data_IF_100597982147
#
_entry.id   IF_100597982147
#
_cell.length_a   1.000
_cell.length_b   1.000
_cell.length_c   1.000
_cell.angle_alpha   90.00
_cell.angle_beta   90.00
_cell.angle_gamma   90.00
#
_symmetry.space_group_name_H-M   'P 1'
#
loop_
_entity.id
_entity.type
_entity.pdbx_description
1 polymer ?
#
# COMPACT_ATOMS: atom_id res chain seq x y z
N UNK A 1 12.70 -0.31 25.51
CA UNK A 1 12.38 -1.78 24.42
C UNK A 1 10.78 -1.47 24.57
N UNK A 2 10.20 -1.37 25.08
CA UNK A 2 8.49 -1.25 24.98
C UNK A 2 8.09 -0.61 23.57
N UNK A 3 8.86 0.97 23.75
CA UNK A 3 8.36 2.54 22.96
C UNK A 3 9.02 2.55 21.33
N UNK A 4 9.63 1.60 21.05
CA UNK A 4 10.03 1.50 19.79
C UNK A 4 9.65 0.55 19.05
N UNK A 5 8.90 -0.66 19.36
CA UNK A 5 7.86 -1.88 18.72
C UNK A 5 6.74 -1.42 18.63
N UNK A 6 6.32 -0.82 19.79
CA UNK A 6 4.86 0.54 19.77
C UNK A 6 4.93 1.24 18.54
N UNK A 7 6.02 1.68 18.26
CA UNK A 7 6.09 3.09 16.99
C UNK A 7 5.53 2.00 15.42
N UNK A 8 6.15 0.71 15.48
CA UNK A 8 5.51 0.18 13.70
C UNK A 8 4.37 -0.04 14.37
N UNK A 9 3.64 -0.56 15.23
CA UNK A 9 2.00 -0.99 15.11
C UNK A 9 1.03 0.01 15.97
N UNK A 10 2.09 1.27 16.09
CA UNK A 10 0.98 2.67 16.24
C UNK A 10 1.39 3.76 14.89
N UNK A 11 2.01 3.42 14.00
CA UNK A 11 2.08 3.48 12.79
C UNK A 11 0.57 3.81 11.77
N UNK A 12 0.39 2.11 12.26
CA UNK A 12 -1.63 1.95 11.78
C UNK A 12 -2.49 2.56 12.38
N UNK A 13 -2.25 2.97 13.70
CA UNK A 13 -3.57 3.63 14.25
C UNK A 13 -2.97 5.06 14.81
N UNK A 14 -2.17 5.84 14.78
CA UNK A 14 -1.73 7.34 15.17
C UNK A 14 -1.65 7.82 14.05
N UNK A 15 -2.11 7.94 12.72
CA UNK A 15 -2.61 8.86 11.98
C UNK A 15 -3.76 9.25 12.13
N UNK A 16 -4.53 9.01 13.12
CA UNK A 16 -5.94 9.82 13.06
C UNK A 16 -6.24 11.07 13.90
N UNK A 17 -4.84 11.48 15.11
CA UNK A 17 -5.08 12.62 15.10
C UNK A 17 -3.77 14.09 14.91
N UNK A 18 -3.64 14.43 14.35
CA UNK A 18 -2.78 15.60 14.15
C UNK A 18 -3.57 16.42 13.71
N UNK A 19 -3.90 17.92 14.19
CA UNK A 19 -4.23 18.88 13.66
C UNK A 19 -3.70 19.68 12.84
N UNK A 20 -3.77 19.69 11.41
CA UNK A 20 -2.98 20.39 10.59
C UNK A 20 -3.00 22.04 10.40
N UNK A 21 -1.41 22.51 11.03
CA UNK A 21 -1.39 23.75 10.91
C UNK A 21 -1.28 24.46 9.88
N UNK A 22 -2.08 24.97 9.11
CA UNK A 22 -2.37 25.74 8.07
C UNK A 22 -0.88 26.63 7.89
N UNK A 23 -0.17 26.39 6.47
CA UNK A 23 1.24 26.89 6.67
C UNK A 23 0.44 28.44 5.45
N UNK A 24 1.01 29.35 6.20
CA UNK A 24 0.80 30.49 5.20
C UNK A 24 1.07 30.56 3.76
N UNK A 25 0.04 31.05 3.15
CA UNK A 25 -0.14 31.08 1.48
C UNK A 25 0.64 32.08 0.90
N UNK A 26 1.90 32.04 0.38
CA UNK A 26 3.20 32.52 -0.59
C UNK A 26 1.79 33.10 -1.21
N UNK A 27 1.63 34.56 -1.68
CA UNK A 27 1.17 35.22 -2.32
C UNK A 27 1.98 35.38 -3.55
N UNK A 28 1.62 34.62 -4.53
CA UNK A 28 2.80 34.94 -5.97
C UNK A 28 2.02 36.16 -6.50
N UNK A 29 2.88 37.06 -6.32
CA UNK A 29 2.35 38.22 -7.30
C UNK A 29 1.70 38.23 -8.66
N UNK A 30 0.63 39.10 -9.19
CA UNK A 30 0.37 39.04 -10.30
C UNK A 30 1.32 39.66 -11.09
N UNK A 31 1.55 38.90 -12.60
CA UNK A 31 1.64 39.41 -13.61
C UNK A 31 0.81 39.30 -14.33
N UNK A 32 0.47 40.37 -15.26
CA UNK A 32 -0.59 41.01 -15.94
C UNK A 32 -0.20 40.13 -17.56
N UNK A 33 -0.36 39.35 -17.88
CA UNK A 33 0.05 38.42 -19.05
C UNK A 33 -1.01 39.08 -20.09
N UNK A 34 -0.93 39.92 -20.52
CA UNK A 34 -2.01 40.39 -21.79
C UNK A 34 -2.70 39.64 -23.17
N UNK A 35 -4.40 39.06 -22.59
CA UNK A 35 -4.94 38.63 -22.95
C UNK A 35 -5.43 38.87 -24.63
N UNK A 36 -5.05 38.71 -25.53
CA UNK A 36 -5.68 38.75 -26.84
C UNK A 36 -7.02 37.80 -26.94
N UNK A 37 -7.93 38.85 -27.67
CA UNK A 37 -9.16 37.74 -27.30
C UNK A 37 -9.03 36.40 -28.71
N UNK A 38 -8.67 35.21 -28.18
CA UNK A 38 -8.24 34.33 -29.42
C UNK A 38 -10.28 33.70 -29.10
N UNK A 39 -11.08 34.30 -30.64
CA UNK A 39 -11.58 33.85 -30.82
C UNK A 39 -12.14 32.25 -30.70
N UNK A 40 -12.09 31.88 -30.05
CA UNK A 40 -12.88 30.42 -29.42
C UNK A 40 -13.78 29.81 -30.53
N UNK A 41 -13.51 29.86 -31.62
CA UNK A 41 -14.57 29.17 -32.84
C UNK A 41 -14.99 27.67 -31.79
N UNK A 42 -16.21 27.93 -31.77
CA UNK A 42 -17.21 26.80 -31.22
C UNK A 42 -16.59 25.89 -31.38
N UNK A 43 -15.60 25.17 -30.82
CA UNK A 43 -15.48 23.38 -31.36
C UNK A 43 -16.61 22.84 -30.89
N UNK A 44 -17.34 21.73 -31.76
CA UNK A 44 -18.39 21.04 -31.12
C UNK A 44 -18.26 20.48 -30.18
N UNK A 45 -19.09 21.13 -29.20
CA UNK A 45 -19.35 20.59 -27.73
C UNK A 45 -19.82 18.74 -28.13
N UNK A 46 -19.67 18.27 -29.61
CA UNK A 46 -20.09 16.82 -29.52
C UNK A 46 -19.02 16.43 -29.28
N UNK A 47 -18.41 16.78 -28.05
CA UNK A 47 -17.35 15.62 -26.98
C UNK A 47 -18.44 14.59 -26.93
N UNK A 48 -18.35 13.70 -27.37
CA UNK A 48 -18.98 12.65 -27.47
C UNK A 48 -19.40 12.15 -26.11
N UNK A 49 -20.72 12.44 -25.12
CA UNK A 49 -21.59 11.83 -24.05
C UNK A 49 -21.11 10.51 -23.98
N UNK A 50 -19.70 9.95 -23.61
CA UNK A 50 -20.03 8.83 -23.71
C UNK A 50 -21.31 7.92 -22.87
N UNK A 51 -21.55 6.96 -23.13
CA UNK A 51 -22.80 6.25 -22.49
C UNK A 51 -22.10 6.00 -21.36
N UNK A 52 -23.37 6.18 -20.29
CA UNK A 52 -22.99 5.68 -18.90
C UNK A 52 -22.24 4.28 -19.17
N UNK A 53 -22.98 3.61 -20.14
CA UNK A 53 -22.97 1.88 -20.34
C UNK A 53 -21.26 1.92 -20.56
N UNK A 54 -20.36 2.67 -21.44
CA UNK A 54 -18.93 2.81 -22.26
C UNK A 54 -18.04 3.19 -20.79
N UNK A 55 -18.29 4.45 -19.65
CA UNK A 55 -17.81 4.26 -18.84
C UNK A 55 -17.56 3.41 -17.85
N UNK A 56 -18.93 2.50 -17.55
CA UNK A 56 -18.53 1.53 -16.51
C UNK A 56 -17.74 0.46 -17.24
N UNK A 57 -17.78 0.35 -18.59
CA UNK A 57 -17.26 -1.17 -19.24
C UNK A 57 -15.48 -0.94 -18.86
N UNK A 58 -15.41 0.45 -19.18
CA UNK A 58 -13.64 1.15 -19.60
C UNK A 58 -13.18 1.45 -18.37
N UNK A 59 -13.95 1.38 -16.93
CA UNK A 59 -13.89 1.08 -15.40
C UNK A 59 -13.90 -0.18 -15.51
N UNK A 60 -14.57 -1.03 -15.77
CA UNK A 60 -14.22 -2.66 -15.60
C UNK A 60 -12.94 -3.03 -16.12
N UNK A 61 -12.55 -2.60 -17.51
CA UNK A 61 -11.24 -2.95 -17.92
C UNK A 61 -10.44 -2.11 -16.82
N UNK A 62 -10.55 -0.95 -16.62
CA UNK A 62 -8.74 -0.30 -15.64
C UNK A 62 -8.80 -1.35 -14.61
N UNK A 63 -9.75 -2.27 -13.60
CA UNK A 63 -10.22 -2.59 -12.71
C UNK A 63 -9.58 -4.43 -12.99
N UNK A 64 -9.89 -4.62 -14.10
CA UNK A 64 -9.20 -5.78 -14.36
C UNK A 64 -7.53 -5.78 -14.64
N UNK A 65 -7.28 -4.48 -15.26
CA UNK A 65 -5.86 -4.25 -15.71
C UNK A 65 -5.19 -4.16 -14.43
N UNK A 66 -5.94 -3.92 -13.46
CA UNK A 66 -5.64 -3.56 -12.26
C UNK A 66 -4.37 -4.36 -11.25
N UNK A 67 -5.75 -5.56 -11.62
CA UNK A 67 -5.47 -6.79 -10.98
C UNK A 67 -4.45 -7.99 -11.48
N UNK A 68 -3.72 -7.81 -12.23
CA UNK A 68 -3.19 -8.70 -13.45
C UNK A 68 -1.64 -8.39 -12.33
N UNK A 69 -1.25 -6.81 -12.38
CA UNK A 69 0.14 -6.73 -11.99
C UNK A 69 0.18 -6.96 -10.28
N UNK A 70 -1.31 -6.82 -9.50
CA UNK A 70 -0.81 -7.70 -8.59
C UNK A 70 -0.63 -8.87 -7.89
N UNK A 71 -1.58 -9.35 -8.49
CA UNK A 71 -1.50 -10.71 -8.93
C UNK A 71 0.46 -11.35 -9.10
N UNK A 72 0.93 -10.59 -9.97
CA UNK A 72 2.01 -10.83 -10.15
C UNK A 72 3.26 -10.36 -9.12
N UNK A 73 3.08 -9.56 -8.64
CA UNK A 73 3.73 -9.07 -7.17
C UNK A 73 3.21 -10.00 -6.00
N UNK A 74 2.13 -10.39 -6.17
CA UNK A 74 1.70 -11.70 -4.53
C UNK A 74 2.30 -12.84 -4.96
N UNK A 75 2.42 -13.31 -6.66
CA UNK A 75 3.30 -14.31 -6.97
C UNK A 75 5.21 -13.97 -6.61
N UNK A 76 5.35 -12.78 -6.70
CA UNK A 76 6.81 -12.81 -6.58
C UNK A 76 6.95 -12.66 -4.55
N UNK A 77 5.99 -12.36 -4.04
CA UNK A 77 6.24 -12.28 -2.49
C UNK A 77 6.81 -13.97 -2.25
N UNK A 78 5.89 -14.52 -2.58
CA UNK A 78 5.51 -15.87 -2.31
C UNK A 78 6.93 -16.81 -2.77
N UNK A 79 7.64 -16.01 -3.71
CA UNK A 79 8.84 -16.72 -4.01
C UNK A 79 9.90 -16.64 -3.04
N UNK A 80 9.70 -15.03 -3.04
CA UNK A 80 10.71 -13.98 -1.79
C UNK A 80 10.59 -14.48 -0.05
N UNK A 81 9.36 -15.01 0.07
CA UNK A 81 9.30 -16.02 1.28
C UNK A 81 9.46 -17.15 1.72
N UNK A 82 9.54 -18.04 0.45
CA UNK A 82 10.49 -19.41 -0.24
C UNK A 82 11.36 -19.12 0.32
N UNK A 83 12.33 -18.12 -0.19
CA UNK A 83 13.80 -18.14 -0.15
C UNK A 83 14.01 -17.26 0.81
N UNK A 84 13.27 -16.70 1.89
CA UNK A 84 13.66 -16.07 3.40
C UNK A 84 14.02 -17.32 4.07
N UNK A 85 12.85 -18.00 3.94
CA UNK A 85 12.70 -19.44 4.99
C UNK A 85 14.01 -20.36 4.71
N UNK A 86 14.12 -20.61 3.31
CA UNK A 86 15.28 -21.73 2.97
C UNK A 86 16.48 -21.40 3.11
N UNK A 87 16.68 -19.59 3.53
CA UNK A 87 18.28 -19.49 3.59
C UNK A 87 18.41 -18.89 5.67
N UNK A 88 19.55 -20.10 5.92
CA UNK A 88 19.54 -20.50 7.06
C UNK A 88 20.18 -18.90 7.45
N UNK A 89 20.78 -17.72 6.91
CA UNK A 89 21.35 -16.55 6.91
C UNK A 89 20.31 -15.42 7.44
N UNK A 90 19.17 -15.97 6.94
CA UNK A 90 17.76 -15.39 7.43
C UNK A 90 16.96 -15.36 8.63
N UNK A 91 17.51 -16.35 8.75
CA UNK A 91 16.89 -16.99 10.53
C UNK A 91 17.60 -16.01 11.51
N UNK A 92 16.76 -15.51 12.04
CA UNK A 92 17.19 -14.74 13.53
C UNK A 92 18.12 -15.56 14.63
N UNK A 93 19.38 -15.50 15.00
CA UNK A 93 19.82 -16.12 15.93
C UNK A 93 20.18 -15.23 17.32
N UNK A 94 20.27 -16.17 17.95
CA UNK A 94 20.89 -15.15 19.59
C UNK A 94 22.09 -14.34 19.25
N UNK A 95 22.93 -15.45 19.20
CA UNK A 95 24.84 -14.60 18.35
C UNK A 95 24.22 -13.18 17.50
N UNK A 96 23.31 -13.03 16.87
CA UNK A 96 23.28 -11.70 16.19
C UNK A 96 22.65 -10.54 16.98
N UNK A 97 23.23 -9.41 16.60
CA UNK A 97 23.02 -8.19 16.70
C UNK A 97 21.39 -7.69 16.85
N UNK A 98 20.96 -7.25 17.88
CA UNK A 98 19.59 -7.17 17.80
C UNK A 98 19.23 -5.90 17.28
N UNK A 99 20.04 -5.07 16.36
CA UNK A 99 19.03 -4.19 15.39
C UNK A 99 19.31 -5.24 13.64
N UNK A 100 20.03 -6.19 13.83
CA UNK A 100 19.91 -7.70 12.64
C UNK A 100 19.08 -8.36 12.75
N UNK A 101 18.80 -8.87 13.79
CA UNK A 101 17.52 -9.68 14.46
C UNK A 101 16.44 -8.83 14.19
N UNK A 102 16.05 -8.01 14.43
CA UNK A 102 14.94 -6.94 14.07
C UNK A 102 14.60 -6.83 12.45
N UNK A 103 15.65 -6.32 12.01
CA UNK A 103 15.51 -6.67 10.52
C UNK A 103 15.59 -7.79 9.89
N UNK A 104 15.98 -8.97 10.23
CA UNK A 104 15.25 -10.27 9.75
C UNK A 104 13.97 -10.39 10.17
N UNK A 105 13.28 -9.91 11.34
CA UNK A 105 11.76 -10.48 11.85
C UNK A 105 11.07 -8.52 10.63
N UNK A 106 11.61 -8.19 10.67
CA UNK A 106 10.93 -6.77 9.46
C UNK A 106 11.38 -7.55 7.94
N UNK A 107 11.44 -7.76 7.44
CA UNK A 107 11.72 -9.00 6.27
C UNK A 107 10.47 -9.95 5.76
N UNK A 108 10.53 -10.83 6.44
CA UNK A 108 8.97 -11.42 6.84
C UNK A 108 8.00 -10.68 7.09
N UNK A 109 7.64 -9.46 7.96
CA UNK A 109 6.40 -9.04 8.55
C UNK A 109 5.91 -8.05 6.75
N UNK A 110 7.16 -7.48 6.50
CA UNK A 110 7.09 -6.79 5.48
C UNK A 110 6.71 -7.45 3.59
N UNK A 111 7.24 -8.75 4.18
CA UNK A 111 6.65 -9.53 3.09
C UNK A 111 5.24 -10.19 3.45
N UNK A 112 4.75 -10.72 4.56
CA UNK A 112 3.18 -10.98 4.39
C UNK A 112 2.60 -9.81 4.58
N UNK A 113 3.20 -8.51 5.08
CA UNK A 113 2.21 -7.58 4.77
C UNK A 113 1.78 -7.44 3.01
N UNK A 114 2.84 -7.29 2.77
CA UNK A 114 3.18 -7.26 0.91
C UNK A 114 1.82 -8.09 0.28
N UNK A 115 2.01 -9.49 0.64
CA UNK A 115 1.07 -11.14 0.09
C UNK A 115 -0.37 -10.07 0.16
N UNK A 116 -0.75 -9.76 1.82
CA UNK A 116 -2.14 -9.64 2.39
C UNK A 116 -2.44 -8.77 1.21
N UNK A 117 -1.93 -7.50 0.96
CA UNK A 117 -2.30 -5.91 0.78
C UNK A 117 -2.32 -6.40 -0.88
N UNK A 118 -1.83 -7.23 -1.33
CA UNK A 118 -1.96 -7.82 -3.31
C UNK A 118 -3.10 -8.45 -3.10
N UNK A 119 -3.03 -9.51 -2.26
CA UNK A 119 -4.31 -10.39 -2.56
C UNK A 119 -6.24 -9.63 -2.42
N UNK A 120 -5.44 -8.21 -1.23
CA UNK A 120 -6.37 -7.47 -0.91
C UNK A 120 -7.03 -6.73 -2.46
N UNK A 121 -6.10 -6.41 -3.21
CA UNK A 121 -5.76 -5.36 -4.04
C UNK A 121 -6.82 -6.01 -4.90
N UNK A 122 -6.39 -7.62 -5.02
CA UNK A 122 -7.18 -8.61 -6.45
C UNK A 122 -8.54 -8.59 -6.11
N UNK A 123 -8.39 -8.94 -5.19
CA UNK A 123 -10.21 -9.10 -4.39
C UNK A 123 -11.00 -8.03 -4.29
N UNK A 124 -10.54 -6.24 -4.25
CA UNK A 124 -11.40 -5.55 -4.29
C UNK A 124 -11.32 -5.02 -5.86
N UNK A 125 -10.95 -5.01 -6.49
CA UNK A 125 -10.73 -4.51 -8.04
C UNK A 125 -12.12 -5.78 -8.48
N UNK A 126 -11.92 -7.42 -7.92
CA UNK A 126 -12.79 -8.46 -8.49
C UNK A 126 -13.97 -7.83 -8.72
N UNK A 127 -13.96 -7.32 -6.83
CA UNK A 127 -15.86 -7.38 -6.66
C UNK A 127 -16.07 -5.60 -6.67
N UNK A 128 -15.36 -4.58 -7.22
CA UNK A 128 -16.02 -3.37 -8.21
C UNK A 128 -16.18 -3.69 -9.35
N UNK A 129 -15.56 -4.66 -10.48
CA UNK A 129 -15.46 -4.85 -11.77
C UNK A 129 -17.20 -5.72 -11.57
N UNK A 130 -17.51 -6.71 -10.83
CA UNK A 130 -18.47 -7.13 -10.76
C UNK A 130 -19.34 -6.54 -10.52
N UNK A 131 -19.66 -5.55 -9.98
CA UNK A 131 -20.39 -3.85 -9.29
C UNK A 131 -20.79 -3.32 -10.12
N UNK A 132 -19.80 -2.91 -11.22
CA UNK A 132 -20.02 -1.71 -12.39
C UNK A 132 -20.70 -3.14 -13.60
N UNK A 133 -20.58 -4.55 -13.46
CA UNK A 133 -21.66 -5.02 -14.53
C UNK A 133 -22.85 -5.27 -14.02
N UNK A 134 -22.92 -5.38 -12.58
CA UNK A 134 -24.49 -5.10 -12.05
C UNK A 134 -25.01 -4.07 -11.76
N UNK A 135 -24.64 -2.91 -11.55
CA UNK A 135 -25.36 -1.65 -10.76
C UNK A 135 -25.46 -0.85 -12.29
N UNK A 136 -26.99 -0.90 -12.56
CA UNK A 136 -27.02 0.48 -13.80
C UNK A 136 -27.37 1.71 -12.91
N UNK A 137 -26.95 1.85 -12.00
CA UNK A 137 -26.46 3.20 -11.50
C UNK A 137 -25.38 3.82 -11.71
N UNK A 138 -25.01 4.63 -12.88
CA UNK A 138 -23.68 5.39 -13.12
C UNK A 138 -23.69 7.15 -12.88
N UNK A 139 -22.98 7.55 -11.55
CA UNK A 139 -22.94 8.67 -11.34
C UNK A 139 -22.43 9.80 -13.00
N UNK A 140 -22.88 10.76 -12.89
CA UNK A 140 -22.37 11.10 -14.29
C UNK A 140 -21.09 11.38 -14.07
N UNK A 141 -20.29 11.34 -14.78
CA UNK A 141 -18.58 11.65 -14.78
C UNK A 141 -17.72 11.59 -16.25
N UNK A 142 -16.83 12.22 -16.66
CA UNK A 142 -16.84 12.45 -17.36
C UNK A 142 -15.00 11.46 -18.07
N UNK A 143 -14.72 10.92 -17.03
CA UNK A 143 -13.93 9.45 -17.37
C UNK A 143 -13.97 8.51 -16.39
N UNK A 144 -13.43 7.25 -16.93
CA UNK A 144 -14.08 5.97 -15.98
C UNK A 144 -13.13 6.21 -14.78
N UNK A 145 -12.32 6.74 -14.52
CA UNK A 145 -11.59 7.15 -13.26
C UNK A 145 -12.45 8.14 -12.00
N UNK A 146 -13.10 9.11 -13.21
CA UNK A 146 -13.77 9.76 -12.02
C UNK A 146 -14.84 9.07 -11.42
N UNK A 147 -15.91 8.54 -12.49
CA UNK A 147 -16.84 7.76 -12.02
C UNK A 147 -15.99 6.69 -11.02
N UNK A 148 -15.25 6.07 -10.69
CA UNK A 148 -14.44 5.11 -9.60
C UNK A 148 -14.89 5.49 -8.75
N UNK A 149 -14.03 6.98 -8.43
CA UNK A 149 -13.64 7.99 -7.36
C UNK A 149 -15.17 8.58 -6.97
N UNK A 150 -16.35 8.87 -7.60
CA UNK A 150 -17.30 9.30 -6.91
C UNK A 150 -18.84 8.19 -6.72
N UNK A 151 -18.59 7.09 -7.19
CA UNK A 151 -19.44 6.10 -7.23
C UNK A 151 -18.74 5.01 -5.95
N UNK A 152 -17.60 4.66 -6.47
CA UNK A 152 -17.15 3.34 -5.93
C UNK A 152 -15.54 4.03 -5.37
N UNK A 153 -15.57 5.42 -4.58
CA UNK A 153 -14.84 6.03 -3.59
C UNK A 153 -14.29 4.61 -2.76
N UNK A 154 -14.44 4.13 -2.05
CA UNK A 154 -14.23 3.36 -1.09
C UNK A 154 -13.20 2.08 -1.31
N UNK A 155 -13.33 1.66 -2.55
CA UNK A 155 -13.09 0.65 -3.46
C UNK A 155 -11.82 1.13 -4.15
N UNK A 156 -12.01 1.75 -4.85
CA UNK A 156 -10.97 3.07 -5.71
C UNK A 156 -9.93 2.94 -5.08
N UNK A 157 -10.38 3.53 -3.82
CA UNK A 157 -8.87 3.91 -2.17
C UNK A 157 -8.25 2.99 -2.33
N UNK A 158 -9.22 1.41 -1.52
CA UNK A 158 -8.64 0.73 -0.95
C UNK A 158 -7.82 0.05 -2.02
N UNK A 159 -8.61 -0.65 -3.61
CA UNK A 159 -7.14 -1.06 -4.49
C UNK A 159 -5.94 -0.14 -4.41
N UNK A 160 -6.07 1.19 -4.49
CA UNK A 160 -4.73 2.18 -4.96
C UNK A 160 -3.63 1.90 -3.91
N UNK A 161 -3.90 1.26 -2.83
CA UNK A 161 -3.52 1.93 -1.66
C UNK A 161 -2.72 0.59 -1.36
N UNK A 162 -4.23 -0.32 -1.09
CA UNK A 162 -3.20 -1.65 -1.10
C UNK A 162 -2.03 -2.33 -2.18
N UNK A 163 -2.45 -1.95 -3.20
CA UNK A 163 -0.98 -2.42 -4.16
C UNK A 163 0.05 -1.55 -4.32
N UNK A 164 -0.21 -0.43 -4.19
CA UNK A 164 1.38 0.49 -3.75
C UNK A 164 1.91 0.33 -2.34
N UNK A 165 1.14 -0.25 -1.52
CA UNK A 165 1.56 -0.42 -0.24
C UNK A 165 1.88 -1.63 -0.20
N UNK A 166 1.75 -2.69 -0.96
CA UNK A 166 2.11 -4.08 -0.94
C UNK A 166 3.50 -4.06 -1.84
N UNK A 167 3.75 -3.21 -3.08
CA UNK A 167 4.85 -3.27 -3.67
C UNK A 167 6.19 -2.40 -3.11
N UNK A 168 5.48 -1.66 -2.33
CA UNK A 168 6.63 -0.80 -1.49
C UNK A 168 7.30 -1.50 -0.62
N UNK A 169 6.19 -2.48 0.00
CA UNK A 169 6.82 -3.43 1.49
C UNK A 169 7.55 -4.77 0.45
N UNK A 170 7.06 -4.60 -0.35
CA UNK A 170 8.15 -6.34 -0.99
C UNK A 170 9.22 -5.82 -1.23
N UNK A 171 9.36 -4.09 -2.41
CA UNK A 171 10.67 -3.98 -2.34
C UNK A 171 11.55 -3.28 -1.54
N UNK A 172 10.62 -2.84 0.04
CA UNK A 172 10.95 -2.41 0.64
C UNK A 172 12.34 -3.96 1.98
N UNK A 173 11.67 -4.64 1.51
CA UNK A 173 11.92 -6.52 2.45
C UNK A 173 12.88 -7.15 1.58
N UNK A 174 13.07 -6.71 -0.07
CA UNK A 174 14.34 -7.45 -0.77
C UNK A 174 15.46 -6.30 -0.34
N UNK A 175 14.99 -4.58 -0.10
CA UNK A 175 15.99 -3.93 0.10
C UNK A 175 16.93 -4.31 1.23
N UNK A 176 16.07 -4.70 2.35
CA UNK A 176 16.09 -4.68 3.74
C UNK A 176 17.15 -6.40 3.74
N UNK A 177 16.24 -7.40 2.93
CA UNK A 177 17.35 -8.36 3.18
C UNK A 177 18.82 -7.88 2.34
N UNK A 178 19.24 -7.63 2.03
CA UNK A 178 20.24 -6.88 0.92
C UNK A 178 21.22 -5.99 2.09
N UNK A 179 20.54 -5.37 2.71
CA UNK A 179 21.33 -4.57 3.74
C UNK A 179 21.71 -5.49 4.31
N UNK A 180 21.33 -6.82 5.58
CA UNK A 180 21.45 -7.09 6.20
C UNK A 180 23.32 -8.45 6.03
N UNK A 181 23.70 -8.09 6.59
CA UNK A 181 25.14 -9.07 6.82
C UNK A 181 25.14 -10.42 6.71
N UNK A 182 25.75 -11.24 5.98
CA UNK A 182 25.39 -12.68 5.59
C UNK A 182 26.84 -13.04 6.43
N UNK A 183 27.37 -14.51 6.84
CA UNK A 183 28.03 -15.11 7.47
C UNK A 183 29.06 -15.52 5.62
N UNK A 184 30.41 -15.31 6.12
CA UNK A 184 31.35 -15.71 4.65
C UNK A 184 30.70 -14.52 4.01
N UNK A 185 30.33 -13.63 3.83
CA UNK A 185 30.59 -12.52 2.56
C UNK A 185 31.52 -12.19 2.53
N UNK A 186 31.99 -11.71 1.38
CA UNK A 186 33.28 -11.65 1.11
C UNK A 186 33.37 -9.91 1.15
N UNK A 187 34.21 -8.99 1.19
CA UNK A 187 34.21 -7.36 1.35
C UNK A 187 33.93 -6.46 -0.29
N UNK A 188 33.63 -7.40 -1.24
CA UNK A 188 32.83 -7.28 -2.57
C UNK A 188 31.81 -7.23 -2.83
N UNK A 189 31.09 -8.59 -2.11
CA UNK A 189 29.87 -9.01 -2.08
C UNK A 189 29.13 -7.75 -1.25
N UNK A 190 29.57 -7.33 -0.07
CA UNK A 190 29.08 -7.06 0.74
C UNK A 190 29.09 -5.32 0.02
N UNK A 191 30.05 -4.55 -0.88
CA UNK A 191 29.29 -3.30 -1.35
C UNK A 191 28.41 -3.62 -2.52
N UNK A 192 28.53 -4.44 -3.46
CA UNK A 192 27.36 -5.14 -4.14
C UNK A 192 25.74 -4.87 -3.39
N UNK A 193 25.70 -5.47 -2.61
CA UNK A 193 24.43 -6.14 -1.85
C UNK A 193 24.41 -4.51 -1.09
N UNK A 194 25.19 -3.73 -0.68
CA UNK A 194 24.84 -2.21 -0.26
C UNK A 194 24.36 -0.95 -1.21
N UNK A 195 25.11 -1.45 -2.61
CA UNK A 195 24.59 -0.74 -3.39
C UNK A 195 22.92 -0.97 -4.21
N UNK A 196 23.06 -2.55 -4.03
CA UNK A 196 21.44 -3.32 -4.93
C UNK A 196 20.43 -2.58 -3.63
N UNK A 197 20.91 -2.44 -2.55
CA UNK A 197 19.60 -1.98 -1.10
C UNK A 197 19.47 -0.29 -1.71
N UNK A 198 20.67 0.02 -1.66
CA UNK A 198 20.56 1.56 -1.71
C UNK A 198 19.78 2.01 -3.30
N UNK A 199 19.96 0.93 -4.22
CA UNK A 199 19.38 1.66 -5.44
C UNK A 199 17.64 0.97 -5.87
N UNK A 200 17.38 0.30 -4.57
CA UNK A 200 16.17 -0.08 -4.23
C UNK A 200 14.97 0.46 -3.53
N UNK A 201 16.33 1.41 -2.39
CA UNK A 201 15.51 2.51 -1.55
C UNK A 201 15.41 3.75 -2.67
N UNK A 202 16.24 3.99 -3.61
CA UNK A 202 15.71 5.13 -4.24
C UNK A 202 14.93 5.01 -5.02
N UNK A 203 14.53 3.96 -6.00
CA UNK A 203 13.41 3.71 -6.76
C UNK A 203 12.29 3.55 -5.78
N UNK A 204 11.99 2.71 -4.80
CA UNK A 204 10.81 3.36 -3.76
C UNK A 204 10.39 4.64 -3.48
N UNK A 205 11.36 5.45 -2.89
CA UNK A 205 11.58 7.02 -2.70
C UNK A 205 10.74 7.72 -4.16
N UNK A 206 11.23 7.25 -5.10
CA UNK A 206 11.06 7.70 -6.73
C UNK A 206 9.79 7.48 -7.07
N UNK A 207 9.05 5.53 -6.71
CA UNK A 207 7.78 5.88 -6.96
C UNK A 207 6.77 6.54 -6.16
N UNK A 208 7.15 6.52 -4.84
CA UNK A 208 6.08 7.38 -3.96
C UNK A 208 6.18 8.70 -4.31
N UNK A 209 6.94 9.39 -4.69
CA UNK A 209 7.45 10.88 -5.32
C UNK A 209 6.23 10.92 -6.45
N UNK A 210 6.65 10.49 -7.47
CA UNK A 210 5.52 10.39 -8.69
C UNK A 210 4.18 9.58 -8.39
N UNK A 211 3.91 8.96 -7.47
CA UNK A 211 2.42 9.15 -6.96
C UNK A 211 2.25 10.01 -6.52
N UNK A 212 2.41 10.28 -5.23
CA UNK A 212 2.10 11.64 -4.62
C UNK A 212 1.73 12.55 -5.53
N UNK A 213 3.06 12.82 -6.53
CA UNK A 213 2.08 13.87 -7.04
C UNK A 213 1.24 13.42 -8.69
N UNK A 214 1.12 12.18 -8.95
CA UNK A 214 -0.40 11.88 -9.23
C UNK A 214 -1.81 11.18 -8.33
N UNK A 215 -1.69 11.81 -7.32
CA UNK A 215 -3.14 11.83 -6.57
C UNK A 215 -3.75 12.79 -6.62
N UNK A 216 -5.59 12.92 -6.81
CA UNK A 216 -5.70 13.45 -6.64
C UNK A 216 -5.87 14.40 -5.23
N UNK A 217 -5.36 13.83 -4.09
CA UNK A 217 -5.19 14.07 -2.82
C UNK A 217 -3.86 14.78 -2.62
N UNK A 218 -3.72 15.59 -1.36
CA UNK A 218 -2.54 16.87 -1.23
C UNK A 218 -1.36 15.75 -0.94
N UNK A 219 -1.57 14.37 -0.24
CA UNK A 219 -0.57 13.34 -0.02
C UNK A 219 -0.76 12.17 0.51
N UNK A 220 -0.50 11.24 -0.11
CA UNK A 220 -0.60 9.80 0.36
C UNK A 220 -1.05 9.65 1.71
N UNK A 221 -0.73 10.11 2.73
CA UNK A 221 -1.52 10.23 4.07
C UNK A 221 -2.61 10.53 4.19
N UNK A 222 -2.88 11.51 3.32
CA UNK A 222 -4.22 12.28 3.48
C UNK A 222 -4.96 10.95 2.62
N UNK A 223 -4.79 10.21 1.36
CA UNK A 223 -5.44 9.22 1.17
C UNK A 223 -5.62 7.94 2.14
N UNK A 224 -4.81 7.71 2.89
CA UNK A 224 -4.76 6.79 4.24
C UNK A 224 -6.02 7.13 4.96
N UNK A 225 -5.75 8.14 5.23
CA UNK A 225 -6.91 8.78 6.43
C UNK A 225 -8.25 8.61 6.31
N UNK A 226 -8.07 9.20 4.49
CA UNK A 226 -9.81 9.05 3.58
C UNK A 226 -10.23 8.19 3.74
N UNK A 227 -9.15 6.71 3.31
CA UNK A 227 -9.47 5.54 3.46
C UNK A 227 -9.99 5.03 4.84
N UNK A 228 -9.10 4.73 6.24
CA UNK A 228 -9.64 5.04 7.30
C UNK A 228 -11.32 5.74 7.45
N UNK A 229 -11.68 6.86 7.28
CA UNK A 229 -12.70 7.22 7.87
C UNK A 229 -13.81 6.56 6.68
N UNK A 230 -13.40 6.32 5.14
CA UNK A 230 -14.78 5.32 4.54
C UNK A 230 -14.94 4.34 5.11
N UNK A 231 -14.01 3.28 5.34
CA UNK A 231 -13.89 2.25 6.15
C UNK A 231 -14.76 2.17 7.75
N UNK A 232 -14.58 2.95 8.47
CA UNK A 232 -14.83 3.35 9.65
C UNK A 232 -16.80 3.68 9.23
N UNK A 233 -16.65 4.57 8.65
CA UNK A 233 -18.54 4.99 8.06
C UNK A 233 -19.53 3.80 7.23
N UNK A 234 -18.44 3.23 6.47
CA UNK A 234 -19.26 2.28 5.29
C UNK A 234 -19.52 1.06 6.39
N UNK A 235 -18.60 0.76 7.27
CA UNK A 235 -19.01 -0.44 8.06
C UNK A 235 -19.47 -0.62 9.17
N UNK A 236 -19.26 0.65 10.28
CA UNK A 236 -19.05 0.22 11.56
C UNK A 236 -20.10 1.51 11.96
N UNK A 237 -20.48 2.71 11.11
CA UNK A 237 -21.31 3.53 11.28
C UNK A 237 -22.79 3.72 10.58
N UNK A 238 -22.77 2.52 10.58
CA UNK A 238 -24.20 1.98 9.20
C UNK A 238 -25.34 1.32 10.16
N UNK A 239 -26.72 1.40 10.50
CA UNK A 239 -27.55 1.19 11.36
C UNK A 239 -28.53 0.75 9.98
N UNK A 240 -28.87 -0.43 10.65
CA UNK A 240 -28.58 -1.88 11.63
C UNK A 240 -26.98 -2.73 11.02
N UNK A 241 -26.64 -2.83 12.55
CA UNK A 241 -24.99 -2.75 12.78
C UNK A 241 -25.25 -3.96 11.65
N UNK A 242 -23.79 -4.16 10.81
CA UNK A 242 -23.44 -5.48 10.12
C UNK A 242 -22.86 -6.23 10.66
N UNK A 243 -22.83 -7.70 11.25
CA UNK A 243 -22.44 -8.46 11.81
C UNK A 243 -21.04 -9.89 11.25
N UNK A 244 -20.72 -9.01 9.91
CA UNK A 244 -19.56 -9.14 9.42
C UNK A 244 -18.48 -8.40 10.01
N UNK A 245 -18.47 -7.19 9.67
CA UNK A 245 -17.45 -6.06 9.99
C UNK A 245 -17.24 -6.27 12.12
N UNK A 246 -18.41 -6.42 12.23
CA UNK A 246 -18.48 -6.57 13.98
C UNK A 246 -17.16 -7.70 14.08
N UNK A 247 -17.28 -9.26 13.59
CA UNK A 247 -16.33 -9.75 13.41
C UNK A 247 -14.87 -9.80 12.91
N UNK A 248 -14.53 -8.98 12.21
CA UNK A 248 -13.30 -8.91 11.59
C UNK A 248 -12.53 -7.88 12.85
N UNK A 249 -13.18 -7.13 14.00
CA UNK A 249 -12.38 -6.78 14.83
C UNK A 249 -11.53 -7.50 15.43
N UNK A 250 -12.55 -8.68 16.47
CA UNK A 250 -11.53 -9.47 17.19
C UNK A 250 -10.38 -10.31 15.90
N UNK A 251 -11.13 -10.82 15.06
CA UNK A 251 -9.96 -11.71 14.24
C UNK A 251 -9.10 -10.76 13.94
N UNK A 252 -8.87 -9.52 13.54
CA UNK A 252 -7.60 -8.61 13.39
C UNK A 252 -6.90 -8.46 14.54
N UNK A 253 -7.63 -8.32 15.94
CA UNK A 253 -6.92 -7.98 17.26
C UNK A 253 -6.03 -9.60 17.49
N UNK A 254 -6.73 -10.47 17.37
CA UNK A 254 -6.06 -11.93 17.54
C UNK A 254 -4.79 -12.22 16.91
N UNK A 255 -5.09 -12.03 15.12
CA UNK A 255 -3.78 -11.96 14.54
C UNK A 255 -2.92 -11.17 14.71
N UNK A 256 -2.97 -9.67 14.98
CA UNK A 256 -2.53 -8.92 15.56
C UNK A 256 -1.34 -9.28 17.09
N UNK A 257 -1.81 -9.68 17.66
CA UNK A 257 -1.63 -10.37 18.71
C UNK A 257 -0.60 -11.71 18.86
N UNK A 258 -0.98 -12.18 17.76
CA UNK A 258 0.21 -13.75 17.39
C UNK A 258 0.44 -13.17 16.76
N UNK A 259 0.59 -12.59 15.86
CA UNK A 259 1.93 -11.75 14.86
C UNK A 259 3.29 -11.12 15.95
N UNK A 260 2.40 -10.34 16.75
CA UNK A 260 3.60 -9.37 17.96
C UNK A 260 4.06 -10.67 18.62
N UNK A 261 3.38 -11.78 19.17
CA UNK A 261 3.77 -12.85 20.01
C UNK A 261 4.40 -13.41 18.95
N UNK A 262 4.41 -13.94 18.01
CA UNK A 262 6.16 -14.82 17.16
C UNK A 262 6.52 -13.87 16.72
N UNK A 263 6.82 -12.35 16.58
CA UNK A 263 8.26 -11.38 16.55
C UNK A 263 8.46 -11.46 18.19
N UNK A 264 7.82 -11.08 19.17
CA UNK A 264 8.08 -10.80 20.62
C UNK A 264 9.35 -12.24 21.24
N UNK A 265 8.84 -13.35 20.93
CA UNK A 265 9.19 -14.64 21.57
C UNK A 265 10.88 -14.80 20.97
N UNK A 266 11.31 -14.79 22.41
CA UNK A 266 12.70 -15.63 22.39
C UNK A 266 12.84 -16.70 21.34
N UNK A 267 13.87 -16.64 20.67
CA UNK A 267 13.77 -17.81 20.08
C UNK A 267 14.53 -18.92 20.56
N UNK A 268 14.18 -20.17 20.84
CA UNK A 268 14.79 -21.79 21.23
C UNK A 268 16.18 -21.19 20.62
N UNK A 269 16.91 -21.49 21.43
CA UNK A 269 18.30 -21.89 21.26
C UNK A 269 17.87 -23.31 20.75
N UNK A 270 17.80 -23.57 20.04
CA UNK A 270 18.42 -25.23 19.28
C UNK A 270 19.84 -25.38 19.44
N UNK A 271 19.98 -25.28 20.99
CA UNK A 271 21.75 -26.18 21.58
C UNK A 271 21.40 -27.48 21.50
N UNK A 272 20.98 -28.12 20.32
CA UNK A 272 21.60 -29.36 19.92
C UNK A 272 22.78 -29.51 19.95
N UNK A 273 23.01 -30.03 21.04
CA UNK A 273 24.21 -30.26 21.42
C UNK A 273 23.97 -32.06 21.16
N UNK A 274 24.87 -32.70 19.65
CA UNK A 274 24.85 -34.04 19.99
C UNK A 274 24.92 -34.81 21.17
N UNK A 275 24.00 -35.38 22.03
CA UNK A 275 24.07 -36.62 23.10
C UNK A 275 25.05 -37.79 22.25
#
# INVERSE_FOLDING_TARGET
MRRVICAALLHATAALVAPTTSLPRRAHRRHAQHRQPTRLSALPLAAAVRSAAELRFDAYEWCANYAAPASLVAGAVIASLYDVENDPSMAPRAADRRRVRVAKKGVRLMLISAFTLEILAVFITTITGTMLLSDGSAAAAATPMAMLKVTFELEYLACRVCFLQGLVNWLGAIALQHAIPKAGETTSTRRINNFVSSSLCTLIILMAAIYNDHTEYQNYLQMLRRLAFLVAARFYAHWPPRIMPALTVPALLLTTYLGFRALASPQDDDNGAPA
#
